data_IF_783750651330
#
_entry.id   IF_783750651330
#
_cell.length_a   1.000
_cell.length_b   1.000
_cell.length_c   1.000
_cell.angle_alpha   90.00
_cell.angle_beta   90.00
_cell.angle_gamma   90.00
#
_symmetry.space_group_name_H-M   'P 1'
#
loop_
_entity.id
_entity.type
_entity.pdbx_description
1 polymer ?
#
# COMPACT_ATOMS: atom_id res chain seq x y z
N UNK A 1 -0.08 3.06 12.46
CA UNK A 1 1.34 2.80 11.17
C UNK A 1 0.61 1.46 10.32
N UNK A 2 1.30 1.00 9.14
CA UNK A 2 0.90 -0.37 8.88
C UNK A 2 2.57 -0.89 8.25
N UNK A 3 2.23 -2.06 7.65
CA UNK A 3 3.62 -2.31 7.56
C UNK A 3 3.28 -3.47 6.27
N UNK A 4 4.43 -2.94 5.60
CA UNK A 4 4.15 -4.45 4.23
C UNK A 4 5.40 -4.82 4.38
N UNK A 5 5.29 -5.74 3.87
CA UNK A 5 6.26 -7.46 3.81
C UNK A 5 6.84 -7.22 1.75
N UNK A 6 7.97 -6.45 1.36
CA UNK A 6 8.38 -6.36 0.29
C UNK A 6 8.90 -8.48 -0.08
N UNK A 7 9.02 -8.76 -0.95
CA UNK A 7 9.59 -9.97 -1.56
C UNK A 7 10.88 -9.65 -1.90
N UNK A 8 12.09 -10.99 -1.17
CA UNK A 8 13.24 -10.68 -0.69
C UNK A 8 14.13 -10.36 -2.59
N UNK A 9 13.44 -10.17 -3.42
CA UNK A 9 14.10 -10.45 -4.72
C UNK A 9 13.33 -8.96 -5.26
N UNK A 10 12.71 -8.37 -4.45
CA UNK A 10 11.91 -6.62 -4.77
C UNK A 10 13.05 -5.68 -4.84
N UNK A 11 14.02 -4.95 -5.83
CA UNK A 11 15.18 -4.11 -5.29
C UNK A 11 14.49 -3.40 -5.69
N UNK A 12 15.64 -2.14 -5.62
CA UNK A 12 14.98 -0.35 -5.88
C UNK A 12 15.35 -0.69 -7.06
N UNK A 13 14.84 0.77 -7.67
CA UNK A 13 13.82 1.70 -7.73
C UNK A 13 12.50 0.90 -7.84
N UNK A 14 11.90 1.10 -6.77
CA UNK A 14 9.97 0.47 -6.72
C UNK A 14 9.07 1.32 -6.80
N UNK A 15 7.92 1.07 -7.79
CA UNK A 15 6.65 2.09 -7.98
C UNK A 15 5.69 1.62 -6.48
N UNK A 16 5.37 2.24 -5.64
CA UNK A 16 4.01 1.20 -4.95
C UNK A 16 2.80 1.89 -5.24
N UNK A 17 1.68 1.22 -5.62
CA UNK A 17 0.25 1.23 -5.50
C UNK A 17 -0.78 0.86 -4.31
N UNK A 18 -1.62 1.70 -4.08
CA UNK A 18 -2.14 1.28 -2.92
C UNK A 18 -4.00 1.34 -3.64
N UNK A 19 -4.08 0.37 -4.02
CA UNK A 19 -5.68 0.35 -4.68
C UNK A 19 -5.31 0.95 -5.94
N UNK A 20 -4.49 0.89 -6.54
CA UNK A 20 -3.87 1.44 -8.19
C UNK A 20 -3.50 2.77 -8.00
N UNK A 21 -3.88 3.75 -6.52
CA UNK A 21 -3.21 5.21 -6.65
C UNK A 21 -1.78 4.77 -6.28
N UNK A 22 -1.11 5.48 -6.94
CA UNK A 22 0.37 5.60 -6.75
C UNK A 22 0.80 6.42 -5.44
N UNK A 23 1.51 5.77 -5.23
CA UNK A 23 2.24 6.58 -3.41
C UNK A 23 3.69 6.71 -3.61
N UNK A 24 4.12 7.99 -2.97
CA UNK A 24 5.49 8.49 -2.78
C UNK A 24 6.43 8.07 -1.84
N UNK A 25 7.38 7.70 -1.87
CA UNK A 25 8.33 7.62 -1.21
C UNK A 25 8.70 9.04 -0.21
N UNK A 26 8.61 8.94 0.41
CA UNK A 26 9.14 10.01 1.89
C UNK A 26 8.11 11.12 2.25
N UNK A 27 6.60 10.40 1.50
CA UNK A 27 6.13 11.73 1.53
C UNK A 27 4.08 10.50 1.85
N UNK A 28 4.33 9.51 0.86
CA UNK A 28 3.51 8.59 1.73
C UNK A 28 3.65 7.41 2.31
N UNK A 29 5.22 7.15 2.21
CA UNK A 29 5.65 5.94 3.06
C UNK A 29 7.16 6.05 2.72
N UNK A 30 8.02 4.86 3.79
CA UNK A 30 9.19 5.17 3.97
C UNK A 30 9.76 3.31 3.72
N UNK A 31 10.64 3.22 2.76
CA UNK A 31 11.09 1.69 2.90
C UNK A 31 12.03 1.63 4.21
N UNK A 32 12.40 0.36 4.66
CA UNK A 32 13.01 -0.24 5.40
C UNK A 32 13.32 -1.56 5.21
N UNK A 33 14.45 -1.49 4.76
CA UNK A 33 14.94 -3.10 4.64
C UNK A 33 14.20 -3.44 3.36
N UNK A 34 13.18 -4.48 3.70
CA UNK A 34 12.35 -5.44 3.26
C UNK A 34 11.09 -5.09 3.29
N UNK A 35 10.54 -4.23 3.81
CA UNK A 35 9.10 -3.26 4.34
C UNK A 35 8.97 -1.99 3.54
N UNK A 36 8.00 -2.12 3.38
CA UNK A 36 7.38 -0.25 3.37
C UNK A 36 6.47 -0.11 4.51
N UNK A 37 6.73 1.24 5.24
CA UNK A 37 6.24 1.67 6.19
C UNK A 37 5.25 2.82 6.30
N UNK A 38 3.89 2.95 6.26
CA UNK A 38 2.84 3.44 5.98
C UNK A 38 2.43 4.35 7.56
N UNK A 39 3.09 5.72 7.43
CA UNK A 39 2.61 6.84 8.79
C UNK A 39 1.14 6.37 8.96
N UNK A 40 0.12 6.34 8.09
CA UNK A 40 -1.41 6.50 8.21
C UNK A 40 -1.82 4.63 8.21
N UNK A 41 -2.79 4.45 9.05
CA UNK A 41 -3.11 2.83 9.26
C UNK A 41 -3.43 2.76 7.75
N UNK A 42 -3.14 1.67 6.87
CA UNK A 42 -3.80 1.12 5.95
C UNK A 42 -4.85 -0.20 6.68
N UNK A 43 -5.60 0.15 6.87
CA UNK A 43 -7.23 -0.40 7.68
C UNK A 43 -8.01 -0.04 6.95
N UNK A 44 -9.10 -1.17 7.42
CA UNK A 44 -10.76 -1.19 7.36
C UNK A 44 -11.40 -0.28 7.75
N UNK A 45 -10.90 1.23 8.08
CA UNK A 45 -11.84 2.23 8.42
C UNK A 45 -11.07 3.54 7.98
N UNK A 46 -10.87 4.88 6.91
CA UNK A 46 -12.42 5.19 6.78
C UNK A 46 -11.16 6.79 6.56
N UNK A 47 -12.12 8.02 6.35
CA UNK A 47 -12.73 8.27 4.54
C UNK A 47 -12.37 9.61 3.90
N UNK A 48 -11.16 10.11 4.36
CA UNK A 48 -10.52 11.27 3.62
C UNK A 48 -10.18 11.03 1.86
N UNK A 49 -10.10 9.74 1.52
CA UNK A 49 -9.81 9.41 0.15
C UNK A 49 -11.22 8.96 -0.29
N UNK A 50 -12.51 7.90 0.60
CA UNK A 50 -13.45 7.64 0.25
C UNK A 50 -14.45 8.59 -0.09
N UNK A 51 -14.29 9.94 0.40
CA UNK A 51 -15.45 11.25 -0.24
C UNK A 51 -14.93 12.13 -1.13
N UNK A 52 -14.12 11.47 -1.72
CA UNK A 52 -13.09 12.72 -3.36
C UNK A 52 -13.61 11.51 -4.13
N UNK A 53 -13.69 10.20 -3.82
CA UNK A 53 -14.04 9.14 -4.84
C UNK A 53 -15.33 9.25 -5.00
N UNK A 54 -16.27 8.76 -3.85
CA UNK A 54 -17.43 8.46 -3.72
C UNK A 54 -18.23 10.10 -4.66
N UNK A 55 -18.20 10.99 -4.34
CA UNK A 55 -18.34 11.96 -5.01
C UNK A 55 -18.56 11.85 -6.61
N UNK A 56 -17.59 11.24 -7.21
CA UNK A 56 -17.11 10.74 -8.52
C UNK A 56 -18.13 9.22 -8.95
N UNK A 57 -18.30 8.61 -7.83
CA UNK A 57 -19.20 7.46 -8.04
C UNK A 57 -20.63 6.71 -7.94
N UNK A 58 -21.10 8.03 -7.82
CA UNK A 58 -22.49 7.63 -7.50
C UNK A 58 -23.39 7.43 -8.58
N UNK A 59 -23.03 6.95 -9.68
CA UNK A 59 -24.03 6.43 -10.78
C UNK A 59 -23.76 4.73 -11.20
N UNK A 60 -22.84 3.81 -9.98
CA UNK A 60 -22.60 2.91 -10.21
C UNK A 60 -22.54 1.55 -8.42
N UNK A 61 -23.96 0.55 -8.30
CA UNK A 61 -23.32 0.12 -7.71
C UNK A 61 -22.29 -0.85 -7.16
N UNK A 62 -22.14 -1.13 -5.75
CA UNK A 62 -20.87 -1.78 -5.56
C UNK A 62 -20.44 -1.92 -3.80
N UNK A 63 -21.15 -2.60 -2.94
CA UNK A 63 -20.60 -2.60 -1.79
C UNK A 63 -19.23 -3.60 -1.57
N UNK A 64 -18.33 -2.58 -2.30
CA UNK A 64 -16.99 -3.19 -2.17
C UNK A 64 -15.92 -3.52 -0.69
N UNK A 65 -16.19 -4.60 -0.13
CA UNK A 65 -15.75 -5.04 1.26
C UNK A 65 -14.42 -4.55 1.45
N UNK A 66 -13.80 -3.42 2.05
CA UNK A 66 -12.61 -2.69 2.53
C UNK A 66 -11.18 -3.96 2.44
N UNK A 67 -10.77 -3.83 1.41
CA UNK A 67 -9.00 -4.86 1.53
C UNK A 67 -8.18 -3.61 1.11
N UNK A 68 -7.73 -3.13 1.60
CA UNK A 68 -6.67 -2.39 0.76
C UNK A 68 -5.37 -3.17 0.07
N UNK A 69 -5.22 -2.80 -0.99
CA UNK A 69 -4.29 -3.84 -1.97
C UNK A 69 -2.87 -2.95 -2.30
N UNK A 70 -1.91 -3.72 -2.28
CA UNK A 70 -0.78 -3.10 -2.19
C UNK A 70 -0.02 -3.46 -2.71
N UNK A 71 0.13 -2.68 -4.46
CA UNK A 71 1.22 -3.77 -5.52
C UNK A 71 2.07 -2.82 -5.51
N UNK A 72 3.15 -3.59 -6.18
CA UNK A 72 4.94 -2.84 -6.32
C UNK A 72 5.75 -3.75 -7.30
N UNK A 73 5.57 -2.77 -7.84
CA UNK A 73 6.46 -2.63 -9.57
C UNK A 73 7.56 -2.36 -9.08
N UNK A 74 8.91 -3.58 -9.69
CA UNK A 74 10.14 -3.11 -9.54
C UNK A 74 10.83 -4.10 -10.87
N UNK A 75 12.18 -3.60 -11.26
CA UNK A 75 12.81 -4.19 -12.07
C UNK A 75 13.74 -5.82 -11.57
N UNK A 76 13.48 -6.65 -12.12
CA UNK A 76 14.89 -7.90 -11.83
C UNK A 76 15.04 -8.23 -13.70
N UNK A 77 16.25 -7.75 -13.75
CA UNK A 77 16.79 -8.91 -14.14
C UNK A 77 16.84 -7.48 -16.15
N UNK A 78 16.23 -6.31 -15.99
CA UNK A 78 16.16 -5.47 -16.76
C UNK A 78 14.59 -5.70 -17.41
N UNK A 79 13.89 -6.48 -16.72
CA UNK A 79 12.52 -6.87 -17.00
C UNK A 79 11.42 -6.05 -15.59
N UNK A 80 10.34 -5.48 -16.71
CA UNK A 80 9.31 -4.74 -15.25
C UNK A 80 8.46 -5.88 -14.46
N UNK A 81 8.55 -6.34 -13.46
CA UNK A 81 7.66 -7.36 -12.71
C UNK A 81 6.92 -6.73 -12.01
N UNK A 82 5.97 -6.95 -11.58
CA UNK A 82 4.70 -6.47 -10.54
C UNK A 82 4.33 -7.88 -9.14
N UNK A 83 4.49 -7.72 -7.88
CA UNK A 83 4.30 -7.83 -7.16
C UNK A 83 2.73 -7.19 -6.23
N UNK A 84 1.67 -8.51 -6.53
CA UNK A 84 0.63 -7.63 -6.42
C UNK A 84 -0.17 -8.43 -4.83
N UNK A 85 -1.26 -7.78 -4.09
CA UNK A 85 -1.79 -8.31 -3.30
C UNK A 85 -1.30 -8.60 -1.90
N UNK A 86 0.22 -7.76 -1.73
CA UNK A 86 1.09 -7.80 -0.56
C UNK A 86 0.24 -7.77 1.18
N UNK A 87 0.84 -8.60 1.46
CA UNK A 87 0.54 -9.17 3.01
C UNK A 87 1.10 -7.91 3.78
N UNK A 88 -0.06 -6.72 4.48
CA UNK A 88 -0.48 -5.66 5.35
C UNK A 88 -0.11 -6.02 6.86
N UNK A 89 0.85 -5.83 7.27
CA UNK A 89 0.97 -6.34 8.61
C UNK A 89 0.45 -5.24 9.40
N UNK A 90 -0.81 -4.93 10.34
CA UNK A 90 -0.99 -3.90 11.56
C UNK A 90 0.09 -4.02 12.17
N UNK A 91 1.39 -2.85 12.29
CA UNK A 91 2.44 -3.17 13.15
C UNK A 91 1.49 -2.17 14.79
N UNK A 92 0.91 -3.72 15.52
CA UNK A 92 0.90 -3.30 16.77
C UNK A 92 2.19 -2.37 17.53
N UNK A 93 2.07 -1.34 17.84
CA UNK A 93 3.68 -0.53 18.22
C UNK A 93 3.82 -1.48 19.67
N UNK A 94 5.04 -1.83 19.27
CA UNK A 94 5.17 -3.16 20.53
C UNK A 94 6.30 -2.01 20.88
N UNK A 95 5.60 -0.93 22.21
CA UNK A 95 6.40 -0.46 23.04
C UNK A 95 6.76 -1.35 24.29
N UNK A 96 8.08 -1.54 23.54
CA UNK A 96 9.07 -2.68 24.58
C UNK A 96 9.38 -1.47 25.69
N UNK A 97 8.75 -1.45 26.98
CA UNK A 97 9.19 -0.50 28.06
C UNK A 97 10.29 -1.69 28.87
#
# INVERSE_FOLDING_TARGET
MSRVALPPHVVAPVEVFVNGVRQREGADYRREGHSLVFDRSLAREGPLGFWRWLSMFLGLVGTYRQNDTVDVIYDVGGRRAVASGLTIEASETRSHH
#
